data_IF_907073577645
#
_entry.id   IF_907073577645
#
_cell.length_a   1.000
_cell.length_b   1.000
_cell.length_c   1.000
_cell.angle_alpha   90.00
_cell.angle_beta   90.00
_cell.angle_gamma   90.00
#
_symmetry.space_group_name_H-M   'P 1'
#
loop_
_entity.id
_entity.type
_entity.pdbx_description
1 polymer ?
#
# COMPACT_ATOMS: atom_id res chain seq x y z
N UNK A 1 11.79 10.05 13.11
CA UNK A 1 12.43 8.87 12.00
C UNK A 1 12.92 7.77 12.51
N UNK A 2 13.97 7.47 13.19
CA UNK A 2 14.69 5.97 14.11
C UNK A 2 13.70 5.16 14.64
N UNK A 3 12.46 6.03 15.18
CA UNK A 3 11.81 5.34 16.54
C UNK A 3 10.57 4.97 15.34
N UNK A 4 10.52 5.37 13.88
CA UNK A 4 9.56 4.68 13.40
C UNK A 4 9.90 3.75 12.60
N UNK A 5 10.94 3.93 12.04
CA UNK A 5 12.18 2.88 11.50
C UNK A 5 11.65 1.63 12.31
N UNK A 6 12.17 1.67 13.55
CA UNK A 6 12.31 0.78 14.45
C UNK A 6 11.40 -0.11 14.88
N UNK A 7 9.67 0.70 14.70
CA UNK A 7 8.68 0.17 15.41
C UNK A 7 7.71 -0.67 13.90
N UNK A 8 8.53 0.03 12.63
CA UNK A 8 7.87 -0.46 11.70
C UNK A 8 8.83 -1.84 11.01
N UNK A 9 10.15 -1.99 11.30
CA UNK A 9 11.16 -2.93 11.22
C UNK A 9 10.39 -4.04 12.60
N UNK A 10 9.83 -3.80 13.26
CA UNK A 10 9.67 -4.83 14.44
C UNK A 10 8.22 -5.22 14.39
N UNK A 11 7.48 -4.67 13.50
CA UNK A 11 5.85 -5.22 12.79
C UNK A 11 6.62 -6.19 11.89
N UNK A 12 6.99 -5.77 10.93
CA UNK A 12 7.48 -6.46 9.98
C UNK A 12 8.12 -8.17 10.52
N UNK A 13 9.38 -7.74 11.50
CA UNK A 13 9.36 -9.12 11.60
C UNK A 13 8.72 -9.99 12.76
N UNK A 14 7.87 -9.34 13.38
CA UNK A 14 7.13 -9.70 14.37
C UNK A 14 5.93 -10.67 13.82
N UNK A 15 5.32 -10.32 12.48
CA UNK A 15 4.16 -10.48 11.64
C UNK A 15 4.21 -11.62 10.37
N UNK A 16 5.82 -10.83 9.64
CA UNK A 16 6.54 -12.09 8.90
C UNK A 16 6.31 -13.55 8.84
N UNK A 17 6.33 -14.36 10.21
CA UNK A 17 6.20 -15.67 10.49
C UNK A 17 4.66 -16.10 10.26
N UNK A 18 3.78 -15.42 10.30
CA UNK A 18 2.38 -15.44 9.98
C UNK A 18 2.03 -15.34 8.88
N UNK A 19 2.69 -14.68 7.83
CA UNK A 19 2.27 -14.50 6.07
C UNK A 19 2.14 -15.86 5.74
N UNK A 20 2.87 -16.95 6.28
CA UNK A 20 2.59 -18.76 5.76
C UNK A 20 2.29 -19.17 6.47
N UNK A 21 1.62 -18.73 8.15
CA UNK A 21 0.70 -19.84 8.79
C UNK A 21 -0.99 -20.00 7.89
N UNK A 22 -1.64 -20.83 7.76
CA UNK A 22 -2.89 -20.72 7.37
C UNK A 22 -3.71 -21.54 8.51
N UNK A 23 -3.90 -20.56 9.78
CA UNK A 23 -4.42 -20.67 10.47
C UNK A 23 -4.53 -19.14 10.88
N UNK A 24 -5.59 -18.54 10.64
CA UNK A 24 -6.36 -17.37 11.11
C UNK A 24 -6.02 -17.37 12.70
N UNK A 25 -5.21 -17.35 13.81
CA UNK A 25 -5.40 -16.82 14.55
C UNK A 25 -5.80 -15.49 15.03
N UNK A 26 -6.66 -15.93 16.33
CA UNK A 26 -6.99 -14.67 16.89
C UNK A 26 -6.14 -13.55 17.57
N UNK A 27 -5.13 -14.03 17.74
CA UNK A 27 -4.14 -12.77 17.90
C UNK A 27 -3.82 -12.08 16.68
N UNK A 28 -3.90 -12.66 15.73
CA UNK A 28 -2.96 -11.86 14.75
C UNK A 28 -4.02 -10.90 13.83
N UNK A 29 -5.52 -11.13 14.00
CA UNK A 29 -6.65 -10.47 13.57
C UNK A 29 -7.22 -9.26 14.46
N UNK A 30 -6.50 -9.40 16.06
CA UNK A 30 -6.30 -8.51 17.01
C UNK A 30 -5.02 -7.40 16.61
N UNK A 31 -4.25 -8.01 16.12
CA UNK A 31 -3.21 -7.05 15.63
C UNK A 31 -3.05 -6.44 14.19
N UNK A 32 -4.09 -6.94 13.49
CA UNK A 32 -4.28 -6.42 12.61
C UNK A 32 -5.08 -5.36 12.58
N UNK A 33 -6.50 -5.51 13.28
CA UNK A 33 -7.08 -4.07 13.21
C UNK A 33 -6.36 -2.98 14.05
N UNK A 34 -5.53 -3.11 15.28
CA UNK A 34 -5.29 -2.64 16.06
C UNK A 34 -3.86 -1.98 15.29
N UNK A 35 -3.47 -2.04 14.14
CA UNK A 35 -1.96 -1.72 13.23
C UNK A 35 -2.35 -1.08 12.05
N UNK A 36 -3.67 -1.24 11.49
CA UNK A 36 -3.84 -1.17 10.16
C UNK A 36 -4.09 0.58 10.03
N UNK A 37 -4.79 1.17 10.80
CA UNK A 37 -4.80 2.82 11.11
C UNK A 37 -3.66 3.25 10.89
N UNK A 38 -2.84 2.71 12.45
CA UNK A 38 -1.54 3.53 12.39
C UNK A 38 0.19 3.46 11.67
N UNK A 39 -0.44 1.91 10.91
CA UNK A 39 0.29 2.28 9.47
C UNK A 39 -0.06 2.83 8.76
N UNK A 40 -1.02 3.13 8.50
CA UNK A 40 -1.36 4.17 6.72
C UNK A 40 -1.54 5.45 7.26
N UNK A 41 -1.48 5.59 8.58
CA UNK A 41 -1.39 6.86 8.83
C UNK A 41 -0.52 8.18 8.81
N UNK A 42 1.14 6.88 8.93
CA UNK A 42 2.38 6.76 8.76
C UNK A 42 2.65 7.72 7.31
N UNK A 43 1.84 7.23 6.38
CA UNK A 43 1.84 8.07 4.81
C UNK A 43 1.96 9.56 5.07
N UNK A 44 1.06 10.20 5.98
CA UNK A 44 0.90 11.40 5.83
C UNK A 44 1.57 12.29 6.50
N UNK A 45 3.15 11.51 6.57
CA UNK A 45 4.16 11.94 7.19
C UNK A 45 5.10 12.87 6.38
N UNK A 46 4.79 11.73 4.89
CA UNK A 46 5.52 12.54 3.77
C UNK A 46 5.33 13.80 3.47
N UNK A 47 4.20 14.42 3.60
CA UNK A 47 3.40 15.82 3.53
C UNK A 47 4.87 16.48 4.32
N UNK A 48 5.67 16.21 4.91
CA UNK A 48 7.04 17.34 5.68
C UNK A 48 8.05 16.62 5.43
N UNK A 49 8.37 15.55 4.41
CA UNK A 49 9.44 15.19 4.21
C UNK A 49 9.97 15.63 2.52
N UNK A 50 11.78 15.88 2.69
CA UNK A 50 11.89 16.10 0.99
C UNK A 50 11.67 14.73 0.40
N UNK A 51 11.25 14.57 -0.68
CA UNK A 51 11.14 13.13 -1.73
C UNK A 51 11.82 12.33 -1.48
N UNK A 52 11.52 11.10 -1.32
CA UNK A 52 12.37 9.95 -1.36
C UNK A 52 13.25 9.85 -2.35
N UNK A 53 13.72 10.68 -3.32
CA UNK A 53 15.07 10.35 -4.00
C UNK A 53 16.12 11.34 -3.43
N UNK A 54 15.67 12.44 -2.57
CA UNK A 54 16.68 13.36 -2.67
C UNK A 54 17.51 13.19 -0.92
N UNK A 55 16.60 12.34 -0.21
CA UNK A 55 16.76 11.94 0.78
C UNK A 55 16.88 10.11 1.63
N UNK A 56 17.98 10.13 2.03
CA UNK A 56 18.04 8.59 2.64
C UNK A 56 17.04 8.59 3.77
N UNK A 57 17.19 9.45 4.62
CA UNK A 57 15.89 9.26 5.65
C UNK A 57 14.66 9.28 5.46
N UNK A 58 13.94 10.01 3.81
CA UNK A 58 12.75 9.43 3.91
C UNK A 58 12.78 8.50 2.98
N UNK A 59 13.68 8.04 1.69
CA UNK A 59 13.64 6.62 1.12
C UNK A 59 13.64 5.37 2.69
N UNK A 60 14.45 5.37 3.42
CA UNK A 60 14.59 4.46 4.39
C UNK A 60 13.44 4.47 4.96
N UNK A 61 12.29 5.45 5.27
CA UNK A 61 11.04 5.24 6.04
C UNK A 61 10.10 4.70 5.18
N UNK A 62 10.27 5.07 3.43
CA UNK A 62 9.15 4.84 2.82
C UNK A 62 9.34 3.62 2.09
N UNK A 63 10.66 2.89 2.49
CA UNK A 63 10.80 1.41 2.47
C UNK A 63 10.71 0.51 3.60
N UNK A 64 10.69 1.02 4.46
CA UNK A 64 9.80 0.81 5.88
C UNK A 64 8.73 0.36 6.18
N UNK A 65 8.17 1.32 5.63
CA UNK A 65 6.41 1.42 5.85
C UNK A 65 6.00 0.30 4.04
N UNK A 66 6.51 0.77 3.00
CA UNK A 66 5.75 0.00 2.15
C UNK A 66 6.33 -1.91 2.54
N UNK A 67 7.33 -2.37 3.49
CA UNK A 67 7.79 -3.48 3.92
C UNK A 67 6.42 -3.79 4.98
N UNK A 68 6.07 -2.88 5.71
CA UNK A 68 5.64 -3.31 6.81
C UNK A 68 3.86 -3.43 6.78
N UNK A 69 3.41 -2.80 5.19
CA UNK A 69 2.18 -2.69 4.99
C UNK A 69 1.83 -4.21 3.78
N UNK A 70 2.77 -4.18 3.48
CA UNK A 70 3.25 -5.83 2.99
C UNK A 70 3.06 -7.14 3.73
N UNK A 71 3.32 -6.30 4.89
CA UNK A 71 3.27 -8.20 5.73
C UNK A 71 2.01 -7.84 6.37
N UNK A 72 1.19 -6.56 6.75
CA UNK A 72 -0.20 -6.69 6.92
C UNK A 72 -0.92 -7.05 6.26
N UNK A 73 -1.20 -6.68 4.94
CA UNK A 73 -1.39 -7.24 3.67
C UNK A 73 -1.61 -9.13 3.32
N UNK A 74 -0.05 -9.20 3.70
CA UNK A 74 0.21 -10.76 3.78
C UNK A 74 -0.24 -11.52 4.57
N UNK A 75 -1.19 -11.11 5.78
CA UNK A 75 -1.74 -11.37 7.25
C UNK A 75 -3.17 -11.61 7.04
N UNK A 76 -3.16 -10.80 6.05
CA UNK A 76 -5.00 -10.08 5.70
C UNK A 76 -5.49 -11.35 5.05
N UNK A 77 -6.90 -11.64 5.77
CA UNK A 77 -8.21 -12.17 4.97
C UNK A 77 -8.59 -11.40 3.69
N UNK A 78 -9.40 -11.46 3.42
CA UNK A 78 -10.06 -11.01 1.80
C UNK A 78 -10.33 -9.90 3.14
N UNK A 79 -11.57 -9.64 3.69
CA UNK A 79 -12.20 -8.44 3.76
C UNK A 79 -11.12 -7.34 4.42
N UNK A 80 -9.60 -7.93 5.53
CA UNK A 80 -8.98 -6.94 5.66
C UNK A 80 -8.17 -6.83 4.43
N UNK A 81 -7.93 -7.24 3.80
CA UNK A 81 -6.88 -6.99 2.77
C UNK A 81 -8.27 -5.57 1.73
N UNK A 82 -9.12 -5.87 1.74
CA UNK A 82 -9.66 -5.02 1.22
C UNK A 82 -9.68 -3.32 1.81
N UNK A 83 -9.78 -3.43 3.21
CA UNK A 83 -9.93 -2.51 3.99
C UNK A 83 -9.06 -1.78 4.18
N UNK A 84 -7.61 -2.51 3.87
CA UNK A 84 -6.16 -1.78 4.12
C UNK A 84 -5.80 -1.26 2.93
N UNK A 85 -6.61 -1.93 1.59
CA UNK A 85 -6.07 -1.19 0.17
C UNK A 85 -6.90 0.15 -0.12
N UNK A 86 -8.26 0.05 0.07
CA UNK A 86 -8.95 1.20 0.96
C UNK A 86 -8.59 2.28 1.50
N UNK A 87 -7.90 1.62 2.55
CA UNK A 87 -7.37 2.92 3.65
C UNK A 87 -6.29 3.36 2.77
N UNK A 88 -4.84 2.83 2.37
CA UNK A 88 -3.96 3.13 1.64
C UNK A 88 -3.83 3.83 0.49
N UNK A 89 -4.87 3.99 -0.09
CA UNK A 89 -5.20 4.58 -1.27
C UNK A 89 -6.62 5.70 -0.81
N UNK A 90 -6.97 5.88 0.34
CA UNK A 90 -7.35 7.07 0.41
C UNK A 90 -6.45 8.08 0.78
N UNK A 91 -5.20 7.58 1.08
CA UNK A 91 -4.54 8.62 1.28
C UNK A 91 -3.88 9.59 0.35
N UNK A 92 -4.44 8.70 -1.25
CA UNK A 92 -4.15 9.25 -2.15
C UNK A 92 -5.07 10.72 -3.14
N UNK A 93 -6.35 10.90 -2.09
CA UNK A 93 -6.88 12.59 -2.09
C UNK A 93 -6.40 13.37 -1.30
N UNK A 94 -5.18 12.94 -0.54
CA UNK A 94 -4.40 14.47 0.10
C UNK A 94 -4.32 15.69 -1.01
N UNK A 95 -3.91 16.70 -0.42
CA UNK A 95 -3.99 18.12 -1.26
C UNK A 95 -1.87 18.13 -1.59
N UNK A 96 -1.64 17.03 -0.38
CA UNK A 96 0.09 16.89 -0.80
C UNK A 96 -0.12 16.02 -1.46
N UNK A 97 1.24 16.40 -2.69
CA UNK A 97 1.95 15.16 -3.63
C UNK A 97 2.82 14.07 -2.97
N UNK A 98 3.23 14.34 -2.49
CA UNK A 98 4.45 13.47 -2.00
C UNK A 98 3.60 12.28 -1.06
N UNK A 99 2.22 12.86 -0.27
CA UNK A 99 1.50 11.60 0.52
C UNK A 99 0.85 10.72 -0.63
N UNK A 100 0.21 11.65 -1.85
CA UNK A 100 -0.69 10.77 -3.02
C UNK A 100 0.45 9.88 -3.44
N UNK A 101 1.57 10.38 -4.32
CA UNK A 101 2.52 9.31 -4.57
C UNK A 101 3.14 8.33 -3.80
N UNK A 102 3.38 8.88 -2.41
CA UNK A 102 3.54 7.13 -1.54
C UNK A 102 2.55 6.58 -1.38
N UNK A 103 1.04 6.64 -1.44
CA UNK A 103 -0.28 5.99 -1.12
C UNK A 103 0.07 5.12 -2.13
N UNK A 104 0.04 5.71 -3.50
CA UNK A 104 0.21 4.89 -4.84
C UNK A 104 1.41 4.07 -4.67
N UNK A 105 2.61 4.42 -4.35
CA UNK A 105 3.80 3.26 -4.34
C UNK A 105 3.37 2.52 -3.33
N UNK A 106 2.90 2.17 -2.24
CA UNK A 106 2.65 1.58 -1.40
C UNK A 106 1.20 0.43 -1.67
N UNK A 107 1.09 0.90 -2.45
CA UNK A 107 -0.15 -0.53 -2.85
C UNK A 107 0.14 -1.19 -4.01
N UNK A 108 1.04 0.14 -4.67
CA UNK A 108 1.71 -0.67 -6.11
C UNK A 108 2.82 -1.68 -5.63
N UNK A 109 3.42 -1.55 -4.31
CA UNK A 109 4.11 -2.54 -3.59
C UNK A 109 3.75 -3.86 -3.14
N UNK A 110 2.59 -3.47 -2.54
CA UNK A 110 1.68 -5.21 -2.15
C UNK A 110 1.15 -5.82 -3.33
N UNK A 111 1.04 -5.32 -4.82
CA UNK A 111 0.61 -5.92 -5.71
C UNK A 111 1.91 -6.90 -6.43
N UNK A 112 3.12 -6.03 -6.08
CA UNK A 112 4.29 -6.54 -6.59
C UNK A 112 4.84 -7.60 -5.85
N UNK A 113 4.54 -7.76 -4.57
CA UNK A 113 4.76 -9.05 -3.26
C UNK A 113 4.01 -9.80 -3.47
N UNK A 114 2.43 -9.45 -3.23
CA UNK A 114 0.99 -10.71 -3.32
C UNK A 114 0.76 -10.99 -4.23
N UNK A 115 0.64 -10.29 -5.86
CA UNK A 115 0.03 -10.82 -6.77
C UNK A 115 -1.45 -10.61 -6.31
N UNK A 116 -1.71 -12.40 -7.21
CA UNK A 116 -2.62 -12.52 -7.28
C UNK A 116 -3.74 -12.54 -5.46
N UNK A 117 -3.16 -12.77 -4.43
CA UNK A 117 -3.40 -12.69 -3.16
C UNK A 117 -4.48 -11.12 -2.72
N UNK A 118 -3.65 -10.03 -3.56
CA UNK A 118 -4.28 -9.00 -3.31
C UNK A 118 -5.61 -8.46 -4.09
N UNK A 119 -5.62 -9.55 -4.91
CA UNK A 119 -6.41 -9.59 -5.80
C UNK A 119 -8.49 -9.75 -5.05
N UNK A 120 -8.69 -9.86 -4.25
CA UNK A 120 -9.49 -9.24 -3.20
C UNK A 120 -9.63 -7.75 -3.01
N UNK A 121 -9.10 -6.80 -3.29
CA UNK A 121 -9.12 -5.91 -2.90
C UNK A 121 -9.06 -4.48 -4.97
N UNK A 122 -9.48 -5.66 -5.75
CA UNK A 122 -8.85 -5.28 -6.85
C UNK A 122 -9.93 -4.44 -7.11
N UNK A 123 -11.55 -4.37 -6.87
CA UNK A 123 -12.16 -3.58 -7.33
C UNK A 123 -12.09 -2.31 -6.90
N UNK A 124 -11.81 -1.91 -5.19
CA UNK A 124 -11.18 -0.78 -4.51
C UNK A 124 -10.27 0.03 -5.17
N UNK A 125 -9.21 -0.83 -5.98
CA UNK A 125 -7.72 -0.09 -6.28
C UNK A 125 -8.53 0.48 -7.94
N UNK A 126 -9.41 -0.32 -8.60
CA UNK A 126 -9.58 0.30 -10.05
C UNK A 126 -9.96 1.34 -9.51
N UNK A 127 -11.09 1.80 -8.86
CA UNK A 127 -11.97 3.10 -8.52
C UNK A 127 -11.07 4.45 -8.29
N UNK A 128 -10.42 3.77 -7.30
CA UNK A 128 -9.16 4.84 -7.11
C UNK A 128 -8.11 5.62 -8.28
N UNK A 129 -8.02 3.99 -8.93
CA UNK A 129 -6.84 3.98 -10.32
C UNK A 129 -7.46 5.31 -11.20
N UNK A 130 -8.86 4.96 -11.84
CA UNK A 130 -9.64 5.73 -12.52
C UNK A 130 -9.38 7.52 -12.13
N UNK A 131 -9.51 8.07 -11.00
CA UNK A 131 -9.50 9.18 -10.35
C UNK A 131 -7.54 9.07 -10.55
N UNK A 132 -7.11 8.90 -10.22
CA UNK A 132 -5.27 9.10 -10.07
C UNK A 132 -4.60 9.21 -11.55
N UNK A 133 -5.37 8.57 -12.83
CA UNK A 133 -4.62 8.90 -14.01
C UNK A 133 -5.13 9.74 -14.17
N UNK A 134 -5.91 10.79 -13.71
CA UNK A 134 -6.31 12.46 -14.13
C UNK A 134 -5.30 13.12 -13.54
N UNK A 135 -4.75 12.53 -12.88
CA UNK A 135 -3.90 13.56 -11.46
C UNK A 135 -2.86 14.71 -12.36
N UNK A 136 -2.86 15.76 -11.30
CA UNK A 136 -2.23 16.89 -11.94
C UNK A 136 -0.90 16.89 -12.23
N UNK A 137 0.03 15.97 -10.80
CA UNK A 137 1.65 15.20 -10.93
C UNK A 137 1.51 14.14 -11.65
N UNK A 138 2.55 14.78 -12.85
CA UNK A 138 2.89 13.52 -14.01
C UNK A 138 3.42 12.20 -13.38
N UNK A 139 4.06 12.42 -12.00
CA UNK A 139 4.58 11.14 -11.26
C UNK A 139 3.60 10.44 -10.41
N UNK A 140 2.56 11.16 -10.19
CA UNK A 140 1.51 10.03 -9.54
C UNK A 140 0.75 9.42 -10.42
N UNK A 141 0.91 9.94 -11.78
CA UNK A 141 -0.14 9.60 -12.96
C UNK A 141 0.30 8.02 -12.94
N UNK A 142 1.97 8.42 -13.31
CA UNK A 142 2.66 7.64 -13.81
C UNK A 142 3.45 5.97 -13.07
N UNK A 143 2.67 6.36 -11.48
CA UNK A 143 3.34 4.98 -10.78
C UNK A 143 1.55 4.72 -10.85
N UNK A 144 0.34 5.12 -10.83
CA UNK A 144 -0.89 4.78 -11.17
C UNK A 144 -0.80 3.58 -12.34
N UNK A 145 0.03 4.02 -13.56
CA UNK A 145 0.19 3.46 -14.38
C UNK A 145 1.06 2.08 -14.22
N UNK A 146 2.04 2.02 -13.91
CA UNK A 146 2.53 1.16 -13.72
C UNK A 146 1.89 0.00 -12.10
N UNK A 147 1.33 0.57 -11.64
CA UNK A 147 0.74 -0.31 -10.92
C UNK A 147 -0.58 -0.61 -11.61
N UNK A 148 -1.31 -0.39 -12.41
CA UNK A 148 -2.14 -1.23 -13.25
C UNK A 148 -1.64 -2.31 -13.97
N UNK A 149 -0.06 -1.63 -14.94
CA UNK A 149 0.22 -2.80 -15.51
C UNK A 149 0.87 -3.97 -14.61
N UNK A 150 1.14 -3.88 -13.50
CA UNK A 150 1.70 -5.12 -12.87
C UNK A 150 0.11 -5.88 -12.08
N UNK A 151 -0.52 -4.87 -12.05
CA UNK A 151 -2.15 -5.67 -11.30
C UNK A 151 -2.75 -6.51 -12.88
N UNK A 152 -2.16 -6.26 -14.31
CA UNK A 152 -2.84 -6.82 -15.06
C UNK A 152 -2.23 -8.24 -15.61
N UNK A 153 -0.51 -7.92 -15.15
CA UNK A 153 0.37 -8.90 -15.07
C UNK A 153 0.21 -10.23 -14.06
N UNK A 154 -0.81 -10.02 -13.26
CA UNK A 154 -0.43 -10.54 -12.22
C UNK A 154 -2.03 -11.53 -12.19
N UNK A 155 -3.34 -10.29 -12.76
CA UNK A 155 -4.20 -11.40 -13.25
C UNK A 155 -4.32 -11.87 -14.19
N UNK A 156 -3.46 -11.41 -15.68
CA UNK A 156 -4.44 -11.94 -16.81
C UNK A 156 -4.72 -11.07 -17.68
N UNK A 157 -5.31 -10.42 -16.46
CA UNK A 157 -6.88 -9.87 -17.73
C UNK A 157 -6.47 -8.21 -17.94
N UNK A 158 -6.92 -7.49 -18.83
CA UNK A 158 -7.12 -6.16 -18.95
C UNK A 158 -7.94 -5.71 -18.07
N UNK A 159 -7.24 -4.13 -17.35
CA UNK A 159 -8.17 -3.42 -16.74
C UNK A 159 -8.90 -2.43 -17.52
N UNK A 160 -8.71 -2.03 -18.70
CA UNK A 160 -9.30 -0.83 -19.43
C UNK A 160 -10.73 -0.84 -19.67
N UNK A 161 -11.36 -2.01 -19.62
CA UNK A 161 -12.93 -1.57 -19.68
C UNK A 161 -13.30 -0.97 -18.34
N UNK A 162 -12.57 -1.64 -17.19
CA UNK A 162 -13.01 -1.02 -15.65
C UNK A 162 -12.81 0.01 -15.30
N UNK A 163 -11.06 0.87 -16.08
CA UNK A 163 -10.78 2.04 -16.05
C UNK A 163 -11.70 3.17 -16.86
N UNK A 164 -12.87 3.05 -17.98
CA UNK A 164 -13.44 3.53 -18.72
C UNK A 164 -14.90 4.20 -18.31
N UNK A 165 -14.80 3.69 -17.13
CA UNK A 165 -16.22 3.82 -16.41
C UNK A 165 -16.50 5.60 -15.29
#
# INVERSE_FOLDING_TARGET
FEVANSVLGFLKGALTPSVKSTSHDKVVEEALEALLEPCVNILDIFEFLPSPEESDVAAALCKALQAALVVLAGVSDSAHMKRLLTAVLNKSRSDDVEVRLMSVKSCHRIWIELGVQAASGLSEVVMHASELLEDEDSRVEAAVRMMIKTMEECTGESLQDALKQ
#
